data_IF_746666994339
#
_entry.id   IF_746666994339
#
_cell.length_a   1.000
_cell.length_b   1.000
_cell.length_c   1.000
_cell.angle_alpha   90.00
_cell.angle_beta   90.00
_cell.angle_gamma   90.00
#
_symmetry.space_group_name_H-M   'P 1'
#
loop_
_entity.id
_entity.type
_entity.pdbx_description
1 polymer ?
#
# COMPACT_ATOMS: atom_id res chain seq x y z
N UNK A 1 -13.03 9.69 7.50
CA UNK A 1 -12.94 11.09 8.47
C UNK A 1 -11.56 10.92 8.99
N UNK A 2 -10.88 12.41 9.30
CA UNK A 2 -9.51 12.30 9.68
C UNK A 2 -9.80 12.30 11.79
N UNK A 3 -9.66 11.69 12.43
CA UNK A 3 -9.61 12.06 14.00
C UNK A 3 -8.28 12.33 13.99
N UNK A 4 -7.56 13.82 14.40
CA UNK A 4 -6.54 13.97 14.84
C UNK A 4 -6.12 13.47 16.46
N UNK A 5 -7.13 13.13 16.94
CA UNK A 5 -6.81 12.76 18.27
C UNK A 5 -6.63 11.35 18.63
N UNK A 6 -6.65 10.97 17.72
CA UNK A 6 -6.31 9.14 17.61
C UNK A 6 -5.28 9.37 17.04
N UNK A 7 -4.70 10.24 16.23
CA UNK A 7 -3.68 9.94 15.45
C UNK A 7 -2.58 10.53 16.08
N UNK A 8 -2.53 11.56 16.76
CA UNK A 8 -1.61 11.64 18.27
C UNK A 8 -2.03 10.78 19.12
N UNK A 9 -2.33 10.03 19.49
CA UNK A 9 -2.42 8.90 20.01
C UNK A 9 -1.51 7.39 19.69
N UNK A 10 -1.81 7.55 18.94
CA UNK A 10 -1.13 6.17 17.83
C UNK A 10 0.27 6.88 17.89
N UNK A 11 0.41 7.99 17.35
CA UNK A 11 2.07 8.58 16.93
C UNK A 11 2.77 8.39 18.76
N UNK A 12 2.29 7.94 19.87
CA UNK A 12 2.59 7.85 20.95
C UNK A 12 3.38 6.57 20.95
N UNK A 13 3.34 5.95 19.86
CA UNK A 13 3.50 4.34 20.18
C UNK A 13 4.80 4.40 18.89
N UNK A 14 5.19 4.81 18.60
CA UNK A 14 6.30 4.69 17.31
C UNK A 14 7.27 5.60 17.95
N UNK A 15 8.46 5.61 17.12
CA UNK A 15 9.92 6.25 17.69
C UNK A 15 9.95 7.81 16.71
N UNK A 16 10.44 8.69 17.50
CA UNK A 16 10.35 9.98 16.37
C UNK A 16 10.67 9.97 15.19
N UNK A 17 12.06 8.86 15.13
CA UNK A 17 12.84 8.28 13.68
C UNK A 17 11.67 7.60 13.05
N UNK A 18 11.17 6.64 13.33
CA UNK A 18 10.11 6.02 12.80
C UNK A 18 9.01 6.97 11.97
N UNK A 19 8.53 7.85 12.89
CA UNK A 19 7.60 9.34 12.42
C UNK A 19 7.89 10.02 11.81
N UNK A 20 9.48 10.40 11.50
CA UNK A 20 10.04 10.89 10.31
C UNK A 20 9.98 10.39 8.75
N UNK A 21 10.66 9.01 9.06
CA UNK A 21 10.45 8.36 8.12
C UNK A 21 9.15 8.00 7.36
N UNK A 22 8.20 7.69 7.89
CA UNK A 22 6.82 8.02 7.21
C UNK A 22 6.72 8.93 6.20
N UNK A 23 6.77 9.93 7.37
CA UNK A 23 6.46 11.28 6.58
C UNK A 23 7.52 11.20 4.93
N UNK A 24 8.34 11.32 5.52
CA UNK A 24 9.73 11.33 4.09
C UNK A 24 8.85 10.11 3.19
N UNK A 25 8.17 9.50 3.65
CA UNK A 25 7.92 7.96 2.48
C UNK A 25 6.67 8.48 1.75
N UNK A 26 5.75 9.04 3.00
CA UNK A 26 4.26 9.99 2.04
C UNK A 26 4.46 10.65 1.14
N UNK A 27 5.59 11.63 0.95
CA UNK A 27 5.55 13.07 0.04
C UNK A 27 6.26 11.84 -1.17
N UNK A 28 6.96 10.88 -1.45
CA UNK A 28 7.22 10.21 -2.39
C UNK A 28 6.47 9.45 -3.05
N UNK A 29 4.76 9.57 -2.69
CA UNK A 29 3.62 8.64 -3.12
C UNK A 29 3.17 8.81 -4.14
N UNK A 30 2.42 8.40 -4.90
CA UNK A 30 1.90 8.72 -6.33
C UNK A 30 0.18 8.03 -7.08
N UNK A 31 -0.14 8.86 -7.12
CA UNK A 31 -1.63 8.64 -7.90
C UNK A 31 -1.69 8.54 -9.56
N UNK A 32 -0.53 9.12 -9.66
CA UNK A 32 -0.39 9.24 -11.49
C UNK A 32 -0.43 8.18 -12.38
N UNK A 33 -0.61 6.77 -11.65
CA UNK A 33 0.02 5.86 -12.09
C UNK A 33 -0.91 4.59 -11.87
N UNK A 34 -1.55 3.69 -11.83
CA UNK A 34 -1.85 2.82 -11.32
C UNK A 34 -1.76 1.02 -11.40
N UNK A 35 -1.60 0.02 -10.90
CA UNK A 35 -1.45 -1.75 -11.90
C UNK A 35 -2.59 -2.11 -11.43
N UNK A 36 -3.00 -2.76 -12.22
CA UNK A 36 -4.02 -3.56 -12.64
C UNK A 36 -3.65 -4.90 -12.84
N UNK A 37 -4.06 -5.97 -12.04
CA UNK A 37 -3.27 -7.32 -11.81
C UNK A 37 -4.45 -8.22 -12.21
N UNK A 38 -4.40 -8.97 -13.58
CA UNK A 38 -5.59 -9.60 -14.22
C UNK A 38 -5.02 -11.11 -13.94
N UNK A 39 -5.93 -12.14 -13.42
CA UNK A 39 -5.66 -13.37 -13.86
C UNK A 39 -3.97 -14.08 -13.20
N UNK A 40 -3.85 -13.53 -12.21
CA UNK A 40 -2.64 -13.93 -11.54
C UNK A 40 -2.40 -15.25 -11.34
N UNK A 41 -2.02 -16.02 -12.01
CA UNK A 41 -2.00 -17.98 -11.42
C UNK A 41 -1.45 -18.21 -10.22
N UNK A 42 -0.93 -18.00 -9.50
CA UNK A 42 -0.54 -18.09 -7.86
C UNK A 42 -0.27 -17.11 -7.20
N UNK A 43 -1.32 -16.66 -5.82
CA UNK A 43 -1.49 -15.72 -4.92
C UNK A 43 -0.05 -15.27 -4.29
N UNK A 44 0.83 -15.60 -4.56
CA UNK A 44 1.79 -15.26 -3.73
C UNK A 44 2.69 -14.13 -4.80
N UNK A 45 2.29 -14.48 -6.31
CA UNK A 45 3.16 -12.96 -7.38
C UNK A 45 1.87 -12.21 -6.73
N UNK A 46 0.85 -12.31 -6.69
CA UNK A 46 -0.01 -10.64 -5.94
C UNK A 46 0.75 -10.24 -4.97
N UNK A 47 1.34 -10.49 -3.83
CA UNK A 47 2.05 -10.11 -3.39
C UNK A 47 3.57 -9.56 -3.33
N UNK A 48 3.78 -10.24 -4.51
CA UNK A 48 5.58 -9.62 -5.02
C UNK A 48 5.11 -8.19 -5.97
N UNK A 49 3.57 -8.26 -6.15
CA UNK A 49 3.14 -6.86 -7.34
C UNK A 49 2.77 -5.63 -6.54
N UNK A 50 2.25 -6.15 -5.19
CA UNK A 50 1.83 -5.40 -4.20
C UNK A 50 2.93 -4.56 -3.45
N UNK A 51 4.08 -5.82 -2.78
CA UNK A 51 5.64 -5.19 -2.42
C UNK A 51 6.12 -4.30 -3.78
N UNK A 52 6.00 -4.67 -5.13
CA UNK A 52 6.52 -3.24 -6.24
C UNK A 52 6.35 -2.27 -6.04
N UNK A 53 4.60 -2.16 -5.97
CA UNK A 53 3.99 -0.85 -5.73
C UNK A 53 4.15 -0.05 -4.51
N UNK A 54 4.55 -0.55 -3.17
CA UNK A 54 5.22 -0.11 -2.26
C UNK A 54 6.43 0.43 -2.37
N UNK A 55 7.70 -0.17 -3.19
CA UNK A 55 8.80 0.38 -3.29
C UNK A 55 8.59 1.31 -4.36
N UNK A 56 7.97 1.58 -5.42
CA UNK A 56 7.66 2.22 -6.46
C UNK A 56 7.25 3.74 -6.00
N UNK A 57 6.35 4.02 -4.58
CA UNK A 57 5.34 4.85 -4.64
C UNK A 57 4.04 4.87 -4.81
N UNK A 58 3.61 3.81 -5.14
CA UNK A 58 2.35 3.40 -6.35
C UNK A 58 1.01 2.90 -4.92
N UNK A 59 0.17 4.20 -4.79
CA UNK A 59 -1.13 3.94 -3.73
C UNK A 59 -1.96 2.62 -4.25
N UNK A 60 -2.11 2.89 -5.92
CA UNK A 60 -3.58 1.79 -6.21
C UNK A 60 -2.98 0.77 -6.74
N UNK A 61 -3.84 -0.46 -6.26
CA UNK A 61 -3.60 -1.64 -7.12
C UNK A 61 -4.83 -2.25 -7.11
N UNK A 62 -5.09 -2.51 -8.45
CA UNK A 62 -6.19 -3.51 -8.32
C UNK A 62 -5.97 -5.29 -8.84
N UNK A 63 -6.75 -5.89 -8.48
CA UNK A 63 -6.84 -7.35 -8.79
C UNK A 63 -8.29 -7.67 -9.10
N UNK A 64 -7.80 -8.42 -10.62
CA UNK A 64 -9.00 -8.89 -11.66
C UNK A 64 -9.23 -10.20 -11.44
N UNK A 65 -9.81 -11.28 -10.92
CA UNK A 65 -10.19 -12.54 -11.18
C UNK A 65 -11.14 -13.18 -12.00
N UNK A 66 -10.81 -13.86 -13.28
CA UNK A 66 -11.83 -14.20 -13.63
C UNK A 66 -11.68 -15.88 -13.97
N UNK A 67 -10.65 -16.09 -14.26
CA UNK A 67 -10.56 -17.87 -13.99
C UNK A 67 -10.55 -18.46 -12.77
N UNK A 68 -9.90 -17.90 -11.61
CA UNK A 68 -9.03 -18.74 -10.60
C UNK A 68 -10.13 -18.22 -9.45
N UNK A 69 -11.20 -17.30 -9.45
CA UNK A 69 -11.81 -16.84 -8.25
C UNK A 69 -12.91 -17.28 -7.76
N UNK A 70 -13.10 -18.54 -8.40
CA UNK A 70 -13.79 -19.82 -7.28
C UNK A 70 -13.69 -21.05 -7.42
N UNK A 71 -13.24 -20.59 -5.66
CA UNK A 71 -13.09 -21.77 -4.91
C UNK A 71 -13.64 -21.38 -3.56
#
# INVERSE_FOLDING_TARGET
MRDPDLLHYLETFVTPQRRQRFIDILELRTRFITVAVEDVFQMHNSSAVIRSCEVFGIQDCHLIEARFGKR
#
